data_IF_067146959528
#
_entry.id   IF_067146959528
#
_cell.length_a   1.000
_cell.length_b   1.000
_cell.length_c   1.000
_cell.angle_alpha   90.00
_cell.angle_beta   90.00
_cell.angle_gamma   90.00
#
_symmetry.space_group_name_H-M   'P 1'
#
loop_
_entity.id
_entity.type
_entity.pdbx_description
1 polymer ?
#
# COMPACT_ATOMS: atom_id res chain seq x y z
N UNK A 1 20.35 5.72 6.81
CA UNK A 1 19.34 5.74 5.64
C UNK A 1 19.35 5.53 4.37
N UNK A 2 18.27 4.99 3.34
CA UNK A 2 18.43 5.17 2.70
C UNK A 2 17.52 6.10 1.72
N UNK A 3 17.68 5.55 0.15
CA UNK A 3 16.55 6.37 -1.14
C UNK A 3 16.02 5.11 -1.97
N UNK A 4 14.38 5.73 -1.89
CA UNK A 4 13.90 5.09 -2.94
C UNK A 4 13.18 6.41 -3.69
N UNK A 5 13.63 6.47 -5.06
CA UNK A 5 13.35 7.53 -6.09
C UNK A 5 13.89 9.03 -5.41
N UNK A 6 12.96 9.89 -5.01
CA UNK A 6 13.34 10.88 -5.05
C UNK A 6 13.27 10.93 -2.43
N UNK A 7 12.55 10.18 -2.06
CA UNK A 7 12.54 9.74 -1.03
C UNK A 7 14.02 9.38 0.22
N UNK A 8 14.15 9.77 0.74
CA UNK A 8 15.02 9.42 1.92
C UNK A 8 14.49 9.00 3.55
N UNK A 9 15.12 7.75 3.57
CA UNK A 9 13.86 6.37 4.58
C UNK A 9 15.00 6.86 5.49
N UNK A 10 14.43 6.84 6.76
CA UNK A 10 15.51 6.73 8.21
C UNK A 10 14.67 5.35 8.50
N UNK A 11 15.73 4.15 8.53
CA UNK A 11 15.48 2.86 8.35
C UNK A 11 15.90 2.02 10.13
N UNK A 12 14.39 1.86 10.82
CA UNK A 12 15.15 1.47 12.21
C UNK A 12 15.20 0.24 11.86
N UNK A 13 16.55 -0.44 12.98
CA UNK A 13 16.70 -1.93 12.87
C UNK A 13 16.00 -2.89 13.07
N UNK A 14 15.05 -2.57 13.58
CA UNK A 14 13.64 -2.91 13.82
C UNK A 14 12.08 -3.44 12.71
N UNK A 15 12.47 -2.07 12.08
CA UNK A 15 11.69 -1.93 10.65
C UNK A 15 12.18 -3.02 9.44
N UNK A 16 11.09 -3.50 8.74
CA UNK A 16 10.94 -4.04 7.36
C UNK A 16 11.67 -2.43 6.43
N UNK A 17 12.76 -2.76 5.56
CA UNK A 17 13.01 -2.24 4.54
C UNK A 17 13.40 -2.73 3.26
N UNK A 18 12.96 -2.79 2.26
CA UNK A 18 12.80 -3.39 0.67
C UNK A 18 14.93 -3.39 0.35
N UNK A 19 15.51 -4.46 0.68
CA UNK A 19 16.93 -4.86 0.28
C UNK A 19 17.44 -4.80 -1.01
N UNK A 20 16.60 -4.34 -2.02
CA UNK A 20 16.75 -4.62 -3.30
C UNK A 20 16.35 -2.82 -3.72
N UNK A 21 16.94 -1.55 -3.56
CA UNK A 21 17.28 -0.12 -3.99
C UNK A 21 15.80 -0.26 -5.46
N UNK A 22 16.74 -0.65 -6.34
CA UNK A 22 16.70 -0.84 -7.94
C UNK A 22 15.17 -1.07 -8.13
N UNK A 23 15.07 -2.38 -7.59
CA UNK A 23 13.85 -2.97 -8.25
C UNK A 23 12.65 -2.88 -7.35
N UNK A 24 12.86 -2.09 -5.51
CA UNK A 24 12.22 -1.33 -5.41
C UNK A 24 11.49 -0.44 -5.96
N UNK A 25 12.06 0.59 -6.41
CA UNK A 25 11.54 1.92 -7.33
C UNK A 25 11.09 1.18 -8.42
N UNK A 26 11.03 0.12 -9.33
CA UNK A 26 10.43 -0.31 -10.05
C UNK A 26 9.02 -0.84 -9.58
N UNK A 27 8.41 -1.49 -8.35
CA UNK A 27 7.75 -2.08 -7.71
C UNK A 27 7.26 -0.15 -7.11
N UNK A 28 7.67 0.56 -6.65
CA UNK A 28 6.35 1.10 -6.46
C UNK A 28 6.06 1.99 -6.89
N UNK A 29 7.18 2.65 -8.52
CA UNK A 29 6.50 3.26 -9.69
C UNK A 29 5.62 2.42 -10.39
N UNK A 30 5.36 1.29 -10.46
CA UNK A 30 4.30 0.53 -10.87
C UNK A 30 2.71 0.63 -9.80
N UNK A 31 3.22 0.32 -8.47
CA UNK A 31 2.17 0.89 -7.47
C UNK A 31 1.30 2.03 -7.70
N UNK A 32 2.49 3.30 -8.40
CA UNK A 32 1.95 4.48 -8.33
C UNK A 32 1.40 4.46 -9.61
N UNK A 33 1.77 3.76 -11.01
CA UNK A 33 1.60 3.67 -11.92
C UNK A 33 -0.44 3.07 -11.94
N UNK A 34 -0.37 1.87 -10.99
CA UNK A 34 -1.47 1.33 -10.74
C UNK A 34 -2.81 1.92 -10.27
N UNK A 35 -2.06 2.99 -9.36
CA UNK A 35 -2.99 3.53 -8.52
C UNK A 35 -3.93 5.00 -8.86
N UNK A 36 -2.81 5.45 -10.80
CA UNK A 36 -3.24 6.08 -11.50
C UNK A 36 -4.21 7.73 -10.96
N UNK A 37 -3.49 8.28 -10.38
CA UNK A 37 -3.29 9.14 -9.31
C UNK A 37 -3.58 10.48 -10.58
N UNK A 38 -4.41 11.59 -10.39
CA UNK A 38 -4.75 12.77 -10.93
C UNK A 38 -4.34 13.94 -10.18
N UNK A 39 -4.26 13.92 -8.87
CA UNK A 39 -4.20 14.61 -7.34
C UNK A 39 -5.33 15.19 -6.69
N UNK A 40 -6.49 14.38 -7.75
CA UNK A 40 -7.67 14.70 -6.30
C UNK A 40 -8.34 13.27 -5.51
N UNK A 41 -7.42 12.34 -5.69
CA UNK A 41 -7.81 11.50 -4.92
C UNK A 41 -7.47 10.99 -3.81
N UNK A 42 -7.89 10.75 -2.35
CA UNK A 42 -7.52 10.22 -1.93
C UNK A 42 -7.50 8.34 -1.64
N UNK A 43 -6.23 8.23 -1.07
CA UNK A 43 -5.91 6.59 -1.12
C UNK A 43 -5.94 6.54 0.36
N UNK A 44 -5.78 4.86 0.72
CA UNK A 44 -5.49 4.46 2.06
C UNK A 44 -4.10 3.46 1.61
N UNK A 45 -3.46 3.52 2.50
CA UNK A 45 -2.57 2.69 2.46
C UNK A 45 -2.23 1.43 3.08
N UNK A 46 -2.81 0.55 3.53
CA UNK A 46 -3.36 -0.88 4.64
C UNK A 46 -1.74 -1.73 4.67
N UNK A 47 -1.66 -1.90 5.43
CA UNK A 47 -0.15 -2.22 6.40
C UNK A 47 1.41 -0.85 5.92
N UNK A 48 1.03 0.00 6.22
CA UNK A 48 2.00 1.49 5.43
C UNK A 48 3.27 0.94 6.14
N UNK A 49 3.62 -0.23 6.71
CA UNK A 49 4.77 -0.07 7.53
C UNK A 49 5.63 1.08 8.03
N UNK A 50 6.61 1.45 7.72
CA UNK A 50 7.57 2.66 7.68
C UNK A 50 6.97 3.94 6.86
N UNK A 51 6.08 3.82 6.02
CA UNK A 51 5.36 4.40 5.11
C UNK A 51 6.00 4.49 3.79
N UNK A 52 6.86 4.14 3.30
CA UNK A 52 7.39 4.13 2.26
C UNK A 52 6.89 3.85 0.77
N UNK A 53 6.01 3.39 0.93
CA UNK A 53 4.33 3.19 -0.27
C UNK A 53 3.60 4.54 -0.47
N UNK A 54 3.37 5.05 1.40
CA UNK A 54 2.69 6.05 1.19
C UNK A 54 3.46 7.68 0.83
N UNK A 55 4.72 7.74 1.10
CA UNK A 55 5.49 8.45 0.62
C UNK A 55 5.29 8.85 -0.71
N UNK A 56 5.91 7.62 -1.43
CA UNK A 56 5.56 7.23 -2.83
C UNK A 56 4.69 7.56 -3.22
N UNK A 57 2.88 7.11 -2.78
CA UNK A 57 1.77 7.48 -3.45
C UNK A 57 2.07 9.07 -2.97
N UNK A 58 2.16 9.98 -2.16
CA UNK A 58 1.88 11.05 -1.66
C UNK A 58 2.18 12.05 -3.10
N UNK A 59 3.25 11.93 -3.96
CA UNK A 59 3.29 12.58 -4.68
C UNK A 59 2.20 13.26 -5.81
N UNK A 60 1.23 12.40 -5.68
CA UNK A 60 0.06 12.18 -7.10
C UNK A 60 -1.25 12.11 -6.18
N UNK A 61 -1.28 12.25 -5.23
CA UNK A 61 -2.18 12.20 -4.18
C UNK A 61 -2.86 13.66 -3.71
N UNK A 62 -3.75 13.31 -3.67
CA UNK A 62 -4.76 14.86 -2.54
C UNK A 62 -4.19 14.45 -1.60
N UNK A 63 -4.31 13.06 -0.74
CA UNK A 63 -4.05 12.87 1.14
C UNK A 63 -3.78 11.34 0.57
N UNK A 64 -2.92 10.89 1.51
CA UNK A 64 -2.89 9.55 1.50
C UNK A 64 -2.85 8.99 3.07
N UNK A 65 -3.58 8.04 3.96
CA UNK A 65 -3.81 7.28 4.86
C UNK A 65 -3.12 6.29 5.12
N UNK A 66 -1.94 6.16 5.63
CA UNK A 66 -1.59 5.21 6.04
C UNK A 66 -1.67 4.47 7.24
N UNK A 67 -2.18 3.24 7.31
CA UNK A 67 -2.03 2.71 8.41
C UNK A 67 -1.70 1.44 8.77
N UNK A 68 -0.89 0.91 10.19
CA UNK A 68 0.08 0.04 10.32
C UNK A 68 -0.27 -0.61 11.87
N UNK A 69 -0.07 -1.43 12.14
CA UNK A 69 -0.35 -2.12 13.45
C UNK A 69 0.90 -1.77 14.64
N UNK A 70 1.92 -1.82 13.92
CA UNK A 70 3.10 -1.44 14.67
C UNK A 70 3.35 0.11 14.82
N UNK A 71 3.20 0.50 16.64
CA UNK A 71 3.20 2.08 16.61
C UNK A 71 4.67 3.23 16.53
N UNK A 72 5.47 1.55 16.56
CA UNK A 72 6.98 2.04 16.09
C UNK A 72 7.46 2.45 14.60
N UNK A 73 6.28 1.58 13.72
CA UNK A 73 6.64 1.77 12.12
C UNK A 73 6.17 3.17 11.94
N UNK A 74 4.98 3.41 12.47
CA UNK A 74 4.30 4.77 12.32
C UNK A 74 4.65 6.29 13.00
N UNK A 75 5.67 5.75 14.34
CA UNK A 75 6.46 6.98 14.51
C UNK A 75 7.70 7.47 13.08
N UNK A 76 8.64 5.83 13.18
CA UNK A 76 9.53 6.03 11.50
C UNK A 76 8.66 7.04 10.26
N UNK A 77 7.88 6.13 9.97
CA UNK A 77 6.62 6.81 8.90
C UNK A 77 6.56 8.54 8.82
N UNK A 78 6.01 8.86 10.28
CA UNK A 78 5.80 10.12 10.61
C UNK A 78 7.22 11.29 10.68
N UNK A 79 8.43 10.58 11.00
CA UNK A 79 9.63 10.93 11.13
C UNK A 79 9.70 11.14 9.08
N UNK A 80 9.78 10.15 8.58
CA UNK A 80 10.06 9.69 7.29
C UNK A 80 9.41 11.02 6.40
N UNK A 81 8.13 10.97 6.68
CA UNK A 81 7.32 12.20 6.21
C UNK A 81 7.88 13.65 6.30
N UNK A 82 8.43 13.98 7.93
CA UNK A 82 8.93 15.27 7.79
C UNK A 82 9.95 15.93 7.49
N UNK A 83 10.49 14.53 7.37
CA UNK A 83 12.37 15.01 6.54
C UNK A 83 12.27 15.08 4.90
N UNK A 84 11.15 14.54 4.15
CA UNK A 84 10.78 14.55 3.13
C UNK A 84 9.74 15.75 2.68
N UNK A 85 9.60 16.62 3.67
CA UNK A 85 8.62 17.76 3.45
C UNK A 85 7.16 17.29 3.15
N UNK A 86 6.64 16.05 3.08
CA UNK A 86 5.75 15.54 2.76
C UNK A 86 4.59 16.19 3.85
N UNK A 87 3.47 16.36 3.42
CA UNK A 87 2.71 17.39 4.16
C UNK A 87 0.87 16.67 3.88
N UNK A 88 0.92 15.76 2.75
CA UNK A 88 -0.05 15.25 2.77
C UNK A 88 -0.20 13.78 2.87
N UNK A 89 0.38 13.27 4.08
CA UNK A 89 0.45 12.03 4.11
C UNK A 89 0.17 11.96 6.45
N UNK A 90 -0.92 11.00 6.01
CA UNK A 90 -1.57 10.70 7.22
C UNK A 90 -1.37 9.67 7.94
N UNK A 91 -0.88 9.12 9.26
CA UNK A 91 -0.50 7.85 9.76
C UNK A 91 -0.92 7.97 11.41
N UNK A 92 -1.50 6.62 11.37
CA UNK A 92 -2.07 5.81 12.15
C UNK A 92 -2.19 4.54 12.38
N UNK A 93 -1.73 3.84 14.28
CA UNK A 93 -1.47 3.18 14.44
C UNK A 93 -2.56 2.49 14.24
N UNK A 94 -3.12 0.89 14.29
CA UNK A 94 -3.96 0.23 14.53
C UNK A 94 -4.29 -0.79 13.49
N UNK A 95 -5.12 -1.90 13.39
CA UNK A 95 -5.49 -2.97 12.66
C UNK A 95 -6.36 -2.08 11.57
N UNK A 96 -5.37 -2.30 10.21
CA UNK A 96 -6.26 -1.72 9.10
C UNK A 96 -8.28 -2.45 9.16
N UNK A 97 -8.23 -3.06 9.29
CA UNK A 97 -9.72 -3.55 8.54
C UNK A 97 -11.03 -2.56 10.02
N UNK A 98 -10.06 -2.15 10.90
CA UNK A 98 -10.98 -1.33 12.02
C UNK A 98 -10.56 0.31 12.08
N UNK A 99 -9.29 0.66 11.71
CA UNK A 99 -9.02 2.06 11.24
C UNK A 99 -9.49 2.71 10.27
N UNK A 100 -9.41 2.11 9.10
CA UNK A 100 -9.96 2.48 7.97
C UNK A 100 -11.65 2.69 8.07
N UNK A 101 -12.36 1.51 8.10
CA UNK A 101 -13.84 1.64 8.62
C UNK A 101 -14.29 3.02 9.80
N UNK A 102 -13.84 3.45 10.82
CA UNK A 102 -13.57 4.53 11.64
C UNK A 102 -12.83 5.80 11.07
N UNK A 103 -12.47 6.07 9.96
CA UNK A 103 -11.83 7.05 8.99
C UNK A 103 -13.08 7.41 7.88
N UNK A 104 -13.69 6.50 7.28
CA UNK A 104 -14.83 6.34 6.40
C UNK A 104 -16.15 6.95 6.99
N UNK A 105 -16.27 6.16 8.70
CA UNK A 105 -17.59 6.59 9.04
C UNK A 105 -17.21 8.02 9.64
N UNK A 106 -16.35 8.96 9.61
CA UNK A 106 -16.28 10.27 10.16
C UNK A 106 -15.93 11.40 8.64
N UNK A 107 -16.33 10.44 7.62
CA UNK A 107 -16.57 11.64 6.46
C UNK A 107 -15.54 11.55 5.26
N UNK A 108 -14.35 10.88 5.29
CA UNK A 108 -13.31 10.31 4.56
C UNK A 108 -13.42 9.69 3.61
N UNK A 109 -13.73 9.82 2.56
CA UNK A 109 -13.55 8.62 1.03
C UNK A 109 -12.32 8.40 0.82
N UNK A 110 -12.32 7.15 0.52
CA UNK A 110 -11.40 6.43 -0.47
C UNK A 110 -11.42 7.00 -1.82
N UNK A 111 -11.02 7.16 -2.16
CA UNK A 111 -11.05 6.36 -4.32
C UNK A 111 -9.75 5.47 -4.58
N UNK A 112 -9.25 5.55 -3.69
CA UNK A 112 -8.05 4.22 -4.38
C UNK A 112 -7.26 3.48 -2.56
N UNK A 113 -7.48 2.07 -2.83
CA UNK A 113 -6.88 1.33 -1.73
C UNK A 113 -5.82 0.56 -2.16
N UNK A 114 -4.72 0.95 -1.43
CA UNK A 114 -3.16 0.26 -1.66
C UNK A 114 -2.88 -0.90 -0.59
N UNK A 115 -2.61 -2.14 -0.70
CA UNK A 115 -2.16 -2.94 0.35
C UNK A 115 -0.41 -3.83 0.13
N UNK A 116 0.43 -3.93 0.90
CA UNK A 116 1.31 -4.57 1.42
C UNK A 116 1.68 -5.72 2.15
N UNK A 117 0.60 -6.65 2.10
CA UNK A 117 -0.09 -7.54 3.48
C UNK A 117 1.22 -8.59 3.44
N UNK A 118 1.72 -9.02 4.90
CA UNK A 118 2.87 -10.23 4.65
C UNK A 118 2.34 -11.13 3.42
N UNK A 119 3.51 -12.64 4.15
CA UNK A 119 2.77 -13.30 3.04
C UNK A 119 1.86 -14.03 2.81
N UNK A 120 1.32 -13.95 4.33
CA UNK A 120 -0.14 -14.85 4.56
C UNK A 120 -1.08 -14.26 3.66
N UNK A 121 -1.07 -13.29 3.37
CA UNK A 121 -1.98 -12.46 2.65
C UNK A 121 -2.96 -11.45 2.99
N UNK A 122 -3.61 -10.55 2.78
CA UNK A 122 -4.70 -9.70 3.71
C UNK A 122 -5.46 -10.84 4.43
N UNK A 123 -5.84 -10.28 5.58
CA UNK A 123 -6.82 -11.25 6.57
C UNK A 123 -8.57 -10.47 5.65
N UNK A 124 -9.30 -11.74 5.89
CA UNK A 124 -10.46 -11.85 5.81
C UNK A 124 -11.49 -10.51 5.96
N UNK A 125 -11.33 -10.32 7.12
CA UNK A 125 -12.19 -8.76 8.05
C UNK A 125 -11.31 -7.50 7.02
N UNK A 126 -10.39 -7.56 6.74
CA UNK A 126 -9.48 -6.41 6.09
C UNK A 126 -10.23 -6.64 4.57
N UNK A 127 -10.33 -7.71 3.96
CA UNK A 127 -10.65 -7.69 2.49
C UNK A 127 -12.47 -7.46 2.34
N UNK A 128 -13.26 -7.71 3.48
CA UNK A 128 -14.32 -7.73 3.81
C UNK A 128 -14.71 -5.63 3.52
N UNK A 129 -13.73 -5.28 5.12
CA UNK A 129 -14.05 -3.80 4.84
C UNK A 129 -13.41 -3.11 3.47
N UNK A 130 -12.79 -3.60 2.88
CA UNK A 130 -11.84 -2.98 1.15
C UNK A 130 -13.46 -3.00 0.57
N UNK A 131 -13.88 -4.10 0.64
CA UNK A 131 -15.12 -4.22 -0.80
C UNK A 131 -16.33 -3.48 0.04
N UNK A 132 -16.42 -3.24 1.03
CA UNK A 132 -17.69 -1.80 1.66
C UNK A 132 -17.41 -0.37 1.57
N UNK A 133 -15.67 -0.34 1.46
CA UNK A 133 -15.80 1.12 1.16
C UNK A 133 -16.17 1.86 0.14
N UNK A 134 -16.41 1.03 -0.72
CA UNK A 134 -16.73 1.49 -2.45
C UNK A 134 -15.20 2.06 -3.11
N UNK A 135 -14.23 2.35 -3.03
CA UNK A 135 -13.07 2.27 -3.78
C UNK A 135 -13.06 2.22 -4.89
N UNK A 136 -12.78 3.17 -5.85
CA UNK A 136 -12.46 2.61 -7.42
C UNK A 136 -11.54 2.28 -8.09
N UNK A 137 -10.62 1.81 -7.04
CA UNK A 137 -9.33 1.36 -7.66
C UNK A 137 -8.70 0.70 -6.42
N UNK A 138 -8.35 -0.75 -6.51
CA UNK A 138 -7.37 -1.43 -5.53
C UNK A 138 -6.11 -1.65 -5.99
N UNK A 139 -4.88 -1.43 -5.56
CA UNK A 139 -3.67 -1.72 -5.99
C UNK A 139 -3.47 -2.65 -5.05
N UNK A 140 -2.76 -3.62 -5.23
CA UNK A 140 -2.18 -4.94 -4.28
C UNK A 140 -0.97 -5.18 -4.81
N UNK A 141 0.17 -5.06 -3.56
CA UNK A 141 1.65 -5.48 -3.86
C UNK A 141 1.59 -6.59 -3.40
N UNK A 142 2.25 -7.65 -3.37
CA UNK A 142 2.15 -8.95 -2.90
C UNK A 142 3.80 -9.63 -3.55
N UNK A 143 3.95 -9.90 -2.13
CA UNK A 143 5.41 -11.38 -2.21
C UNK A 143 5.04 -12.80 -2.15
N UNK A 144 3.98 -12.88 -2.36
CA UNK A 144 3.34 -14.74 -2.58
C UNK A 144 2.17 -15.01 -3.90
N UNK A 145 2.37 -15.64 -5.01
CA UNK A 145 1.32 -15.63 -5.94
C UNK A 145 0.56 -15.90 -5.38
N UNK A 146 0.59 -17.16 -4.55
CA UNK A 146 -0.68 -18.26 -3.99
C UNK A 146 -1.82 -17.30 -3.79
N UNK A 147 -0.95 -16.42 -2.37
CA UNK A 147 -2.12 -15.58 -1.24
C UNK A 147 -2.84 -14.82 -2.44
N UNK A 148 -1.92 -13.92 -3.17
CA UNK A 148 -2.50 -13.07 -3.90
C UNK A 148 -3.51 -13.49 -5.23
N UNK A 149 -3.29 -14.68 -5.53
CA UNK A 149 -4.37 -15.39 -6.32
C UNK A 149 -5.42 -16.11 -5.66
N UNK A 150 -5.77 -15.91 -4.44
CA UNK A 150 -6.80 -16.47 -3.68
C UNK A 150 -7.09 -15.18 -3.12
N UNK A 151 -7.09 -14.08 -2.69
CA UNK A 151 -7.09 -12.81 -2.27
C UNK A 151 -7.92 -11.86 -3.47
N UNK A 152 -7.30 -12.17 -4.41
CA UNK A 152 -8.16 -11.07 -5.93
C UNK A 152 -9.62 -12.10 -6.08
N UNK A 153 -9.45 -13.68 -6.03
CA UNK A 153 -10.36 -14.60 -6.26
C UNK A 153 -11.64 -13.46 -5.40
N UNK A 154 -11.14 -13.33 -4.19
CA UNK A 154 -12.73 -12.90 -3.45
C UNK A 154 -12.57 -11.73 -3.30
N UNK A 155 -11.95 -10.66 -4.23
CA UNK A 155 -11.82 -9.53 -4.66
C UNK A 155 -13.04 -8.99 -5.34
N UNK A 156 -12.63 -9.96 -6.22
CA UNK A 156 -13.68 -10.51 -7.88
C UNK A 156 -14.85 -10.76 -7.68
N UNK A 157 -15.37 -11.88 -6.70
CA UNK A 157 -16.29 -11.94 -6.42
C UNK A 157 -17.19 -11.33 -5.58
N UNK A 158 -16.65 -9.76 -5.02
CA UNK A 158 -17.13 -8.83 -4.31
C UNK A 158 -17.39 -7.57 -5.27
N UNK A 159 -17.08 -7.72 -6.54
CA UNK A 159 -17.79 -6.60 -7.45
C UNK A 159 -16.42 -5.76 -8.29
N UNK A 160 -14.96 -5.92 -7.60
CA UNK A 160 -13.85 -5.72 -8.57
C UNK A 160 -13.58 -6.55 -9.79
N UNK A 161 -12.55 -6.34 -10.05
CA UNK A 161 -11.94 -6.75 -11.75
C UNK A 161 -10.97 -6.58 -11.99
N UNK A 162 -9.58 -7.90 -11.45
CA UNK A 162 -8.41 -7.98 -11.73
C UNK A 162 -8.15 -7.31 -13.81
N UNK A 163 -7.13 -6.47 -13.76
CA UNK A 163 -7.32 -5.98 -14.76
C UNK A 163 -5.35 -6.19 -15.47
N UNK A 164 -4.46 -6.23 -14.39
CA UNK A 164 -3.21 -6.48 -14.77
C UNK A 164 -2.91 -6.73 -13.46
N UNK A 165 -1.86 -7.71 -13.62
CA UNK A 165 -0.86 -8.56 -12.50
C UNK A 165 0.54 -8.13 -13.12
N UNK A 166 1.38 -7.17 -12.88
CA UNK A 166 3.07 -7.35 -13.16
C UNK A 166 4.01 -7.58 -11.85
N UNK A 167 4.70 -8.75 -12.58
CA UNK A 167 5.62 -9.50 -11.55
C UNK A 167 6.55 -8.29 -11.60
N UNK A 168 7.50 -8.29 -10.10
CA UNK A 168 8.93 -7.64 -10.22
C UNK A 168 9.56 -8.30 -9.50
N UNK A 169 11.00 -8.59 -10.07
CA UNK A 169 12.08 -9.82 -9.47
C UNK A 169 13.14 -8.94 -8.95
N UNK A 170 12.69 -8.59 -7.45
CA UNK A 170 12.98 -8.08 -6.06
C UNK A 170 13.98 -9.02 -5.86
N UNK A 171 14.11 -10.18 -5.57
CA UNK A 171 15.10 -11.50 -5.43
C UNK A 171 15.68 -11.96 -6.48
N UNK A 172 16.50 -11.15 -7.21
CA UNK A 172 17.42 -12.40 -8.58
C UNK A 172 17.61 -13.77 -7.81
N UNK A 173 17.62 -14.57 -8.98
CA UNK A 173 18.18 -16.14 -8.03
C UNK A 173 17.73 -16.75 -7.15
N UNK A 174 16.49 -16.25 -6.76
CA UNK A 174 15.68 -16.83 -5.97
C UNK A 174 14.29 -17.66 -6.86
N UNK A 175 13.34 -18.09 -6.03
CA UNK A 175 11.75 -18.32 -6.35
C UNK A 175 10.98 -17.15 -5.48
N UNK A 176 11.35 -16.36 -5.19
CA UNK A 176 10.88 -15.41 -4.60
C UNK A 176 10.11 -14.27 -5.82
N UNK A 177 9.30 -14.24 -5.78
CA UNK A 177 8.62 -12.54 -6.62
C UNK A 177 8.19 -12.11 -6.05
N UNK A 178 8.05 -10.66 -6.43
CA UNK A 178 6.70 -9.59 -5.76
C UNK A 178 6.32 -9.44 -6.88
N UNK A 179 4.82 -8.60 -6.53
CA UNK A 179 3.78 -8.54 -7.86
C UNK A 179 2.93 -7.54 -7.23
N UNK A 180 2.88 -6.65 -8.46
CA UNK A 180 1.61 -5.62 -7.90
C UNK A 180 0.28 -5.57 -9.28
N UNK A 181 -0.49 -5.87 -8.25
CA UNK A 181 -2.07 -6.46 -9.37
C UNK A 181 -2.96 -5.19 -9.06
N UNK A 182 -3.45 -4.28 -10.57
CA UNK A 182 -4.02 -3.81 -10.55
C UNK A 182 -5.76 -3.86 -10.84
N UNK A 183 -6.97 -3.52 -9.50
CA UNK A 183 -8.14 -3.90 -9.74
C UNK A 183 -8.62 -2.78 -9.71
N UNK A 184 -10.39 -2.99 -10.39
CA UNK A 184 -11.11 -1.57 -10.53
C UNK A 184 -12.47 -2.20 -10.42
N UNK A 185 -13.07 -0.98 -9.92
CA UNK A 185 -14.50 -1.65 -9.15
C UNK A 185 -15.55 -1.66 -10.76
N UNK A 186 -16.46 -2.88 -10.48
CA UNK A 186 -17.34 -3.10 -11.54
C UNK A 186 -18.07 -2.25 -11.92
#
# INVERSE_FOLDING_TARGET
CDYIGQFKYNISPLSFFQVNPIQTEVLYGKTLEYADLSGDETVFDAYCGTGSITLFLSQKAKEVYGVEIIPQAIENAKINAVENNVNNAHFYVGESEVVIPDLINQGIKADVVVVDPPRKGCDKKLLDAITNIDAKRIVYVSCDPSTLARDLAILEENGYKTMEVQPVDMFPHTAHIENVAKLVKR
#
